data_IF_967102724882
#
_entry.id   IF_967102724882
#
_cell.length_a   1.000
_cell.length_b   1.000
_cell.length_c   1.000
_cell.angle_alpha   90.00
_cell.angle_beta   90.00
_cell.angle_gamma   90.00
#
_symmetry.space_group_name_H-M   'P 1'
#
loop_
_entity.id
_entity.type
_entity.pdbx_description
1 polymer ?
#
# COMPACT_ATOMS: atom_id res chain seq x y z
N UNK A 1 0.80 -8.53 -4.80
CA UNK A 1 1.70 -7.91 -4.32
C UNK A 1 3.03 -8.63 -3.32
N UNK A 2 3.96 -8.33 -3.77
CA UNK A 2 5.32 -8.98 -3.08
C UNK A 2 5.74 -7.66 -1.88
N UNK A 3 6.02 -8.04 -0.55
CA UNK A 3 6.92 -6.34 -0.22
C UNK A 3 8.09 -7.29 0.48
N UNK A 4 9.22 -6.87 0.08
CA UNK A 4 10.42 -7.36 0.13
C UNK A 4 11.29 -6.75 1.43
N UNK A 5 11.40 -7.51 2.60
CA UNK A 5 12.07 -6.80 3.78
C UNK A 5 13.90 -6.57 3.75
N UNK A 6 14.69 -5.51 3.59
CA UNK A 6 16.18 -5.84 3.40
C UNK A 6 16.90 -5.36 4.34
N UNK A 7 16.52 -4.67 5.54
CA UNK A 7 17.04 -4.40 6.19
C UNK A 7 16.46 -3.91 7.64
N UNK A 8 16.86 -4.27 8.70
CA UNK A 8 16.00 -3.86 9.83
C UNK A 8 17.01 -2.53 10.70
N UNK A 9 16.23 -1.40 11.00
CA UNK A 9 16.71 -0.28 11.71
C UNK A 9 16.11 -0.22 12.96
N UNK A 10 17.17 -0.33 14.09
CA UNK A 10 16.53 0.14 15.61
C UNK A 10 15.60 1.31 15.85
N UNK A 11 16.45 2.35 15.51
CA UNK A 11 16.19 3.73 15.27
C UNK A 11 16.24 4.62 13.80
N UNK A 12 15.15 4.60 13.03
CA UNK A 12 15.30 5.91 11.43
C UNK A 12 14.10 5.89 11.24
N UNK A 13 14.19 7.14 10.70
CA UNK A 13 12.84 7.70 10.04
C UNK A 13 12.17 6.96 9.34
N UNK A 14 10.51 6.82 9.99
CA UNK A 14 9.83 6.08 8.92
C UNK A 14 9.35 6.90 7.91
N UNK A 15 9.51 6.20 6.26
CA UNK A 15 9.39 7.68 5.55
C UNK A 15 7.71 8.23 5.65
N UNK A 16 6.48 6.97 5.98
CA UNK A 16 5.15 7.35 5.61
C UNK A 16 4.82 8.35 7.07
N UNK A 17 5.38 8.51 8.05
CA UNK A 17 4.94 9.18 9.32
C UNK A 17 5.95 10.28 9.98
N UNK A 18 6.97 10.24 8.97
CA UNK A 18 8.03 10.49 9.65
C UNK A 18 8.15 10.84 11.34
N UNK A 19 8.23 9.63 11.58
CA UNK A 19 8.30 9.61 12.97
C UNK A 19 10.23 8.77 13.43
N UNK A 20 10.49 8.79 14.47
CA UNK A 20 12.21 8.38 14.39
C UNK A 20 11.33 7.46 15.27
N UNK A 21 11.98 5.54 14.78
CA UNK A 21 11.41 4.48 15.87
C UNK A 21 12.13 2.91 14.98
N UNK A 22 11.89 2.25 15.28
CA UNK A 22 12.14 0.75 14.66
C UNK A 22 11.36 0.77 13.25
N UNK A 23 12.15 0.77 12.67
CA UNK A 23 11.61 0.83 10.77
C UNK A 23 12.21 -0.26 10.22
N UNK A 24 11.93 -0.71 9.09
CA UNK A 24 12.56 -1.78 8.47
C UNK A 24 12.80 -0.92 6.67
N UNK A 25 13.37 -1.25 6.33
CA UNK A 25 13.77 -1.02 4.46
C UNK A 25 12.73 -1.94 4.12
N UNK A 26 12.10 -1.50 3.08
CA UNK A 26 10.63 -2.38 2.51
C UNK A 26 11.41 -1.89 0.98
N UNK A 27 10.59 -2.76 0.07
CA UNK A 27 11.15 -2.29 -1.34
C UNK A 27 9.61 -3.41 -1.64
N UNK A 28 8.51 -2.47 -2.36
CA UNK A 28 7.42 -2.88 -2.78
C UNK A 28 7.61 -3.61 -4.73
N UNK A 29 7.63 -4.44 -5.33
CA UNK A 29 7.35 -4.71 -6.42
C UNK A 29 6.65 -3.97 -7.51
N UNK A 30 5.83 -3.67 -7.04
CA UNK A 30 4.79 -2.87 -7.84
C UNK A 30 5.42 -0.91 -7.80
N UNK A 31 6.34 -1.20 -7.34
CA UNK A 31 6.58 0.31 -6.92
C UNK A 31 5.79 1.40 -6.79
N UNK A 32 4.91 1.13 -5.21
CA UNK A 32 3.69 1.71 -4.46
C UNK A 32 5.14 2.48 -3.92
N UNK A 33 6.05 1.84 -3.62
CA UNK A 33 6.89 2.54 -2.25
C UNK A 33 7.86 1.92 -2.88
N UNK A 34 8.75 3.05 -3.38
CA UNK A 34 10.46 2.58 -3.57
C UNK A 34 10.46 1.83 -2.20
N UNK A 35 12.28 1.32 -2.42
CA UNK A 35 13.29 1.09 -1.34
C UNK A 35 13.17 2.12 -0.61
N UNK A 36 12.35 2.11 0.31
CA UNK A 36 12.27 3.23 1.77
C UNK A 36 12.38 2.42 3.65
N UNK A 37 12.64 3.45 4.10
CA UNK A 37 12.15 2.94 5.49
C UNK A 37 11.06 2.55 5.80
N UNK A 38 10.11 1.62 6.87
CA UNK A 38 8.67 2.06 7.06
C UNK A 38 8.89 1.42 8.52
N UNK A 39 8.25 1.92 9.41
CA UNK A 39 7.82 0.93 10.71
C UNK A 39 6.85 0.09 10.41
N UNK A 40 6.67 -0.60 11.23
CA UNK A 40 5.56 -1.69 11.31
C UNK A 40 4.41 -1.78 11.27
N UNK A 41 4.03 -0.95 12.20
CA UNK A 41 2.33 -0.21 12.03
C UNK A 41 2.24 0.68 10.48
N UNK A 42 3.16 1.16 9.99
CA UNK A 42 3.10 1.84 8.35
C UNK A 42 3.28 0.82 7.30
N UNK A 43 3.98 0.71 7.72
CA UNK A 43 3.85 -1.07 6.57
C UNK A 43 2.55 -1.89 6.61
N UNK A 44 2.50 -2.25 7.36
CA UNK A 44 0.89 -2.93 7.58
C UNK A 44 -0.74 -1.87 6.90
N UNK A 45 0.01 -0.83 7.23
CA UNK A 45 -1.33 0.39 6.63
C UNK A 45 -0.75 0.38 5.35
N UNK A 46 0.10 0.44 4.58
CA UNK A 46 0.70 0.44 3.43
C UNK A 46 -0.01 -0.82 2.49
N UNK A 47 0.30 -2.20 3.02
CA UNK A 47 0.14 -3.06 2.53
C UNK A 47 -1.83 -2.96 2.23
N UNK A 48 -2.26 -3.03 3.74
CA UNK A 48 -3.94 -2.68 3.57
C UNK A 48 -4.73 -1.65 2.47
N UNK A 49 -3.84 -0.61 2.41
CA UNK A 49 -3.98 0.67 1.43
C UNK A 49 -3.60 -0.13 0.28
N UNK A 50 -2.69 -0.47 -0.32
CA UNK A 50 -2.49 -1.13 -1.86
C UNK A 50 -3.57 -2.23 -1.82
N UNK A 51 -3.40 -3.35 -1.31
CA UNK A 51 -4.28 -4.76 -1.02
C UNK A 51 -5.73 -3.93 -1.84
N UNK A 52 -6.23 -3.11 -0.96
CA UNK A 52 -7.58 -2.44 -1.69
C UNK A 52 -7.21 -2.09 -3.32
N UNK A 53 -5.99 -0.74 -3.13
CA UNK A 53 -6.52 -0.56 -4.52
C UNK A 53 -6.41 -1.77 -5.54
N UNK A 54 -5.60 -2.84 -5.28
CA UNK A 54 -5.72 -4.19 -6.10
C UNK A 54 -6.80 -4.84 -6.38
N UNK A 55 -7.76 -4.98 -5.23
CA UNK A 55 -9.20 -5.25 -5.54
C UNK A 55 -9.82 -4.85 -6.17
N UNK A 56 -10.06 -3.01 -6.17
CA UNK A 56 -10.65 -2.23 -6.61
C UNK A 56 -10.78 -2.60 -7.84
N UNK A 57 -10.17 -2.89 -8.69
CA UNK A 57 -10.03 -3.43 -10.39
C UNK A 57 -10.67 -4.32 -11.12
N UNK A 58 -11.52 -5.05 -10.26
CA UNK A 58 -12.98 -6.13 -10.54
C UNK A 58 -14.16 -5.25 -9.94
N UNK A 59 -14.55 -3.85 -10.43
CA UNK A 59 -15.82 -3.13 -10.38
C UNK A 59 -16.25 -2.33 -10.91
N UNK A 60 -15.82 -2.60 -12.55
CA UNK A 60 -16.14 -2.35 -13.86
C UNK A 60 -16.31 -2.81 -14.58
N UNK A 61 -18.27 -3.26 -14.46
CA UNK A 61 -18.98 -4.29 -15.34
C UNK A 61 -19.83 -4.07 -15.23
N UNK A 62 -21.05 -3.06 -14.85
CA UNK A 62 -22.36 -3.36 -14.67
C UNK A 62 -23.24 -2.16 -14.94
N UNK A 63 -23.78 -2.28 -16.77
CA UNK A 63 -24.62 -1.90 -17.14
C UNK A 63 -25.57 -0.91 -16.56
N UNK A 64 -25.63 0.08 -16.56
CA UNK A 64 -27.22 0.81 -16.61
C UNK A 64 -28.00 0.81 -17.44
N UNK A 65 -28.76 -0.27 -17.31
CA UNK A 65 -29.85 -0.34 -18.71
C UNK A 65 -30.31 0.85 -18.68
N UNK A 66 -30.55 1.07 -20.39
CA UNK A 66 -31.91 2.37 -20.69
C UNK A 66 -33.02 1.37 -20.71
N UNK A 67 -33.76 2.61 -20.64
CA UNK A 67 -35.32 2.82 -20.69
C UNK A 67 -36.35 2.87 -19.37
N UNK A 68 -36.89 3.09 -19.25
CA UNK A 68 -38.53 3.57 -19.54
C UNK A 68 -38.95 5.24 -19.19
N UNK A 69 -39.66 5.93 -20.19
CA UNK A 69 -40.51 6.86 -20.09
C UNK A 69 -41.87 5.71 -19.94
N UNK A 70 -42.30 6.88 -18.64
CA UNK A 70 -43.89 7.11 -18.75
C UNK A 70 -43.93 7.95 -18.10
#
# INVERSE_FOLDING_TARGET
>A
MNVTITQYHSTETCTWCEKNKECVTTDFDDGFIGKAPLCWSCLQKAIKVRSRQTGSKTAESGTKPADKSN
#
